data_IF_341314016408
#
_entry.id   IF_341314016408
#
_cell.length_a   1.000
_cell.length_b   1.000
_cell.length_c   1.000
_cell.angle_alpha   90.00
_cell.angle_beta   90.00
_cell.angle_gamma   90.00
#
_symmetry.space_group_name_H-M   'P 1'
#
loop_
_entity.id
_entity.type
_entity.pdbx_description
1 polymer ?
#
# COMPACT_ATOMS: atom_id res chain seq x y z
N UNK A 1 -15.62 0.79 -37.62
CA UNK A 1 -15.36 2.08 -37.69
C UNK A 1 -13.50 2.42 -37.90
N UNK A 2 -13.02 3.33 -38.73
CA UNK A 2 -11.74 3.71 -38.56
C UNK A 2 -11.48 5.05 -38.03
N UNK A 3 -11.40 4.46 -37.05
CA UNK A 3 -11.07 6.03 -35.47
C UNK A 3 -9.59 6.35 -36.22
N UNK A 4 -9.35 7.44 -35.93
CA UNK A 4 -8.59 8.55 -36.11
C UNK A 4 -7.81 9.31 -34.66
N UNK A 5 -6.47 9.25 -34.55
CA UNK A 5 -5.43 9.80 -33.51
C UNK A 5 -6.54 11.18 -33.14
N UNK A 6 -7.06 11.61 -32.15
CA UNK A 6 -7.69 13.24 -31.74
C UNK A 6 -6.68 13.78 -30.71
N UNK A 7 -6.36 14.46 -30.95
CA UNK A 7 -5.56 15.63 -29.95
C UNK A 7 -6.61 16.17 -29.16
N UNK A 8 -6.62 16.37 -28.11
CA UNK A 8 -7.53 16.99 -26.80
C UNK A 8 -6.47 17.79 -25.95
N UNK A 9 -7.34 19.16 -25.45
CA UNK A 9 -6.51 19.74 -24.59
C UNK A 9 -7.62 19.03 -23.10
N UNK A 10 -6.88 18.99 -22.43
CA UNK A 10 -7.31 18.23 -20.72
C UNK A 10 -7.92 19.42 -19.88
N UNK A 11 -9.19 19.24 -19.82
CA UNK A 11 -10.11 20.25 -18.81
C UNK A 11 -9.56 20.62 -17.43
N UNK A 12 -8.58 19.51 -16.79
CA UNK A 12 -8.00 20.12 -15.85
C UNK A 12 -6.94 21.06 -15.76
N UNK A 13 -5.70 20.32 -16.39
CA UNK A 13 -4.26 21.06 -16.18
C UNK A 13 -3.96 21.76 -17.89
N UNK A 14 -4.84 21.41 -18.66
CA UNK A 14 -4.94 22.56 -19.79
C UNK A 14 -3.55 22.18 -20.67
N UNK A 15 -3.33 20.94 -20.94
CA UNK A 15 -2.03 20.54 -21.66
C UNK A 15 -2.61 19.80 -22.61
N UNK A 16 -2.06 19.30 -23.46
CA UNK A 16 -2.65 18.84 -25.01
C UNK A 16 -2.05 16.83 -24.39
N UNK A 17 -2.88 15.93 -24.99
CA UNK A 17 -2.93 14.51 -24.86
C UNK A 17 -3.81 13.80 -25.93
N UNK A 18 -3.08 12.86 -26.24
CA UNK A 18 -3.77 12.33 -27.66
C UNK A 18 -4.93 11.17 -27.19
N UNK A 19 -5.88 10.85 -27.58
CA UNK A 19 -6.44 9.49 -27.96
C UNK A 19 -5.97 9.10 -29.28
N UNK A 20 -5.59 7.62 -28.78
CA UNK A 20 -5.47 6.88 -30.01
C UNK A 20 -6.53 6.07 -30.76
N UNK A 21 -6.13 5.96 -31.75
CA UNK A 21 -7.54 5.00 -32.76
C UNK A 21 -8.06 3.90 -31.97
N UNK A 22 -6.95 3.25 -31.08
CA UNK A 22 -7.50 1.43 -30.27
C UNK A 22 -8.67 2.10 -29.20
N UNK A 23 -7.94 3.48 -28.70
CA UNK A 23 -9.04 3.66 -27.52
C UNK A 23 -10.55 3.93 -28.03
N UNK A 24 -10.91 4.48 -28.73
CA UNK A 24 -12.11 4.67 -29.16
C UNK A 24 -12.91 3.52 -29.30
N UNK A 25 -12.54 2.33 -29.83
CA UNK A 25 -13.09 1.12 -30.16
C UNK A 25 -13.09 0.19 -28.78
N UNK A 26 -12.29 0.78 -27.93
CA UNK A 26 -12.63 0.42 -26.27
C UNK A 26 -13.52 1.37 -25.67
N UNK A 27 -13.87 2.31 -26.15
CA UNK A 27 -14.69 3.11 -25.18
C UNK A 27 -16.11 2.70 -25.91
N UNK A 28 -16.36 2.79 -27.35
CA UNK A 28 -17.49 2.31 -28.11
C UNK A 28 -18.02 0.21 -27.32
N UNK A 29 -16.96 -0.18 -27.20
CA UNK A 29 -17.11 -1.38 -26.53
C UNK A 29 -17.29 -1.41 -25.30
N UNK A 30 -17.05 -0.71 -24.40
CA UNK A 30 -17.36 -0.30 -23.19
C UNK A 30 -18.78 0.89 -22.80
N UNK A 31 -19.53 1.06 -23.92
CA UNK A 31 -20.34 1.89 -23.98
C UNK A 31 -20.04 2.67 -22.54
N UNK A 32 -18.62 3.93 -22.78
CA UNK A 32 -18.00 4.62 -22.30
C UNK A 32 -17.91 5.90 -23.49
N UNK A 33 -18.16 7.18 -22.63
CA UNK A 33 -17.29 8.15 -23.69
C UNK A 33 -15.84 8.61 -23.26
N UNK A 34 -15.43 9.03 -24.62
CA UNK A 34 -13.89 9.41 -24.35
C UNK A 34 -13.80 10.39 -23.08
N UNK A 35 -12.56 10.08 -23.01
CA UNK A 35 -12.06 10.94 -22.06
C UNK A 35 -11.79 12.79 -22.03
N UNK A 36 -11.99 13.64 -21.09
CA UNK A 36 -11.75 15.09 -21.62
C UNK A 36 -10.97 15.57 -20.70
N UNK A 37 -10.06 14.27 -19.79
CA UNK A 37 -8.91 14.95 -19.17
C UNK A 37 -7.75 13.81 -18.98
N UNK A 38 -6.63 14.20 -19.47
CA UNK A 38 -5.72 13.33 -20.07
C UNK A 38 -5.47 12.09 -18.95
N UNK A 39 -4.56 11.50 -19.08
CA UNK A 39 -4.01 10.27 -18.47
C UNK A 39 -3.59 10.67 -16.86
N UNK A 40 -2.69 11.45 -16.93
CA UNK A 40 -1.90 11.78 -15.56
C UNK A 40 -3.30 12.08 -14.15
N UNK A 41 -3.75 13.34 -15.03
CA UNK A 41 -4.69 14.01 -14.48
C UNK A 41 -6.03 13.16 -13.76
N UNK A 42 -6.32 12.09 -14.56
CA UNK A 42 -7.02 10.81 -13.95
C UNK A 42 -6.80 10.34 -13.04
N UNK A 43 -5.60 9.63 -13.00
CA UNK A 43 -4.77 9.41 -12.27
C UNK A 43 -4.55 9.81 -10.70
N UNK A 44 -4.22 11.42 -10.99
CA UNK A 44 -4.60 11.85 -9.42
C UNK A 44 -5.94 11.55 -9.19
N UNK A 45 -6.94 11.80 -9.86
CA UNK A 45 -8.03 11.58 -9.40
C UNK A 45 -8.32 10.43 -8.72
N UNK A 46 -7.97 9.45 -9.53
CA UNK A 46 -8.31 7.91 -8.29
C UNK A 46 -7.38 7.83 -7.57
N UNK A 47 -6.23 8.73 -7.37
CA UNK A 47 -5.57 9.01 -6.21
C UNK A 47 -6.11 9.65 -4.99
N UNK A 48 -6.96 10.12 -5.40
CA UNK A 48 -7.00 11.58 -4.26
C UNK A 48 -7.46 11.21 -3.26
N UNK A 49 -8.22 9.77 -2.99
CA UNK A 49 -8.93 9.42 -1.50
C UNK A 49 -8.29 8.56 -1.28
N UNK A 50 -6.61 8.42 -1.86
CA UNK A 50 -5.71 7.02 -0.85
C UNK A 50 -4.58 8.13 -0.35
N UNK A 51 -4.44 7.57 0.97
CA UNK A 51 -3.03 7.88 1.42
C UNK A 51 -3.35 7.04 2.14
N UNK A 52 -1.51 6.53 2.27
CA UNK A 52 -0.22 5.81 2.76
C UNK A 52 0.60 6.10 2.83
N UNK A 53 0.92 7.44 2.32
CA UNK A 53 2.31 7.98 2.89
C UNK A 53 2.01 9.12 3.92
N UNK A 54 1.00 9.67 4.15
CA UNK A 54 1.77 11.17 5.04
C UNK A 54 0.91 10.46 6.30
N UNK A 55 1.06 10.54 7.49
CA UNK A 55 0.45 10.30 8.48
C UNK A 55 0.55 11.51 9.80
N UNK A 56 -0.56 12.14 10.19
CA UNK A 56 -0.55 12.85 11.31
C UNK A 56 -0.97 12.51 12.74
N UNK A 57 -0.59 12.93 13.75
CA UNK A 57 -0.61 12.74 14.88
C UNK A 57 -2.33 13.91 14.58
N UNK A 58 -3.30 13.20 15.19
CA UNK A 58 -4.73 13.61 15.63
C UNK A 58 -5.41 13.09 16.66
N UNK A 59 -5.80 14.07 17.37
CA UNK A 59 -7.21 12.93 18.48
C UNK A 59 -8.49 12.78 17.98
N UNK A 60 -8.76 11.39 18.26
CA UNK A 60 -9.90 11.10 17.62
C UNK A 60 -11.05 12.07 18.39
N UNK A 61 -11.94 12.38 17.12
CA UNK A 61 -12.90 13.59 17.49
C UNK A 61 -14.27 12.75 18.04
N UNK A 62 -14.05 11.34 18.85
CA UNK A 62 -15.07 10.66 19.36
C UNK A 62 -15.01 10.29 20.91
N UNK A 63 -13.71 9.96 20.78
CA UNK A 63 -13.07 9.80 22.34
C UNK A 63 -11.66 10.04 22.95
N UNK A 64 -11.55 11.30 22.50
CA UNK A 64 -10.12 12.41 22.46
C UNK A 64 -8.83 11.54 22.54
N UNK A 65 -8.91 10.32 22.38
CA UNK A 65 -7.23 9.91 22.80
C UNK A 65 -6.91 10.02 21.36
N UNK A 66 -5.35 10.45 21.75
CA UNK A 66 -4.56 10.32 20.72
C UNK A 66 -4.00 9.17 19.61
N UNK A 67 -4.18 9.37 18.18
CA UNK A 67 -3.28 7.99 17.86
C UNK A 67 -3.13 8.87 16.23
N UNK A 68 -2.58 8.02 15.19
CA UNK A 68 -2.01 8.52 13.84
C UNK A 68 -3.31 8.41 13.03
N UNK A 69 -3.36 9.23 12.18
CA UNK A 69 -4.80 9.46 11.10
C UNK A 69 -3.88 9.49 9.79
N UNK A 70 -4.80 9.28 8.68
CA UNK A 70 -4.41 9.71 7.20
C UNK A 70 -4.88 11.30 6.79
N UNK A 71 -5.42 11.58 8.01
CA UNK A 71 -6.53 12.96 7.83
C UNK A 71 -5.42 14.03 8.73
N UNK A 72 -5.34 15.03 7.92
CA UNK A 72 -4.69 16.44 8.58
C UNK A 72 -5.54 16.84 9.36
N UNK A 73 -5.51 17.48 10.99
CA UNK A 73 -6.13 18.17 11.33
C UNK A 73 -7.53 19.13 11.17
N UNK A 74 -7.06 19.55 10.28
CA UNK A 74 -7.72 20.40 9.30
C UNK A 74 -9.14 19.97 7.95
N UNK A 75 -8.93 18.74 8.69
CA UNK A 75 -10.39 18.03 7.82
C UNK A 75 -11.62 18.41 8.22
N UNK A 76 -12.50 18.87 6.98
CA UNK A 76 -13.77 19.15 7.47
C UNK A 76 -14.64 18.27 8.48
N UNK A 77 -14.44 17.27 8.45
CA UNK A 77 -15.27 15.79 9.05
C UNK A 77 -14.40 15.14 9.90
N UNK A 78 -15.19 14.51 11.57
CA UNK A 78 -14.73 14.02 12.08
C UNK A 78 -14.35 12.63 11.67
N UNK A 79 -13.25 11.72 12.53
CA UNK A 79 -12.27 11.29 12.24
C UNK A 79 -12.04 10.57 13.58
N UNK A 80 -12.31 8.98 13.61
CA UNK A 80 -12.44 8.65 14.45
C UNK A 80 -10.99 7.32 14.66
N UNK A 81 -10.58 6.69 15.77
CA UNK A 81 -9.51 6.03 15.95
C UNK A 81 -10.34 4.27 15.43
N UNK A 82 -8.85 3.29 15.34
CA UNK A 82 -9.53 2.29 14.88
C UNK A 82 -10.54 1.56 15.83
N UNK A 83 -10.34 1.70 17.36
CA UNK A 83 -10.77 0.95 18.12
C UNK A 83 -12.77 1.49 18.65
N UNK A 84 -12.45 3.00 18.34
CA UNK A 84 -13.93 3.87 18.16
C UNK A 84 -15.18 2.93 16.88
N UNK A 85 -14.21 3.31 15.73
CA UNK A 85 -14.44 2.88 14.31
C UNK A 85 -15.49 1.45 14.38
N UNK A 86 -14.66 0.19 15.23
CA UNK A 86 -15.39 -1.12 15.06
C UNK A 86 -15.75 -1.53 16.35
N UNK A 87 -16.09 -0.30 17.13
CA UNK A 87 -17.01 -0.74 18.12
C UNK A 87 -18.51 -0.63 17.55
N UNK A 88 -19.53 -1.37 18.92
CA UNK A 88 -21.06 -1.53 18.60
C UNK A 88 -21.61 0.48 18.87
N UNK A 89 -20.59 1.11 19.09
CA UNK A 89 -21.19 2.61 19.53
C UNK A 89 -21.16 3.11 18.03
N UNK A 90 -20.88 3.06 17.05
CA UNK A 90 -21.45 3.39 15.67
C UNK A 90 -22.77 3.25 15.05
N UNK A 91 -23.87 3.81 15.27
CA UNK A 91 -24.72 4.20 14.72
C UNK A 91 -25.03 4.68 13.26
N UNK A 92 -24.66 4.09 11.64
CA UNK A 92 -25.18 4.42 10.85
C UNK A 92 -26.02 5.50 10.52
N UNK A 93 -27.67 5.21 11.01
CA UNK A 93 -28.41 5.92 10.95
C UNK A 93 -28.54 7.40 11.21
N UNK A 94 -28.35 7.44 12.53
CA UNK A 94 -28.24 8.91 13.25
C UNK A 94 -27.38 9.95 12.03
N UNK A 95 -26.66 9.71 10.83
CA UNK A 95 -25.81 10.03 9.84
C UNK A 95 -27.29 10.48 8.83
N UNK A 96 -27.99 9.97 8.85
CA UNK A 96 -29.15 10.27 7.94
C UNK A 96 -29.36 11.65 7.33
N UNK A 97 -29.80 12.04 6.17
CA UNK A 97 -30.32 12.65 5.82
C UNK A 97 -31.17 12.82 4.91
N UNK A 98 -32.53 13.66 5.16
CA UNK A 98 -33.99 13.82 4.31
C UNK A 98 -32.91 13.91 2.36
N UNK A 99 -33.40 13.63 1.53
CA UNK A 99 -33.37 13.88 0.23
C UNK A 99 -33.80 15.28 0.01
N UNK A 100 -33.71 16.21 -0.54
CA UNK A 100 -34.23 17.50 -1.28
C UNK A 100 -34.35 17.40 -2.17
N UNK A 101 -35.01 17.35 -3.32
CA UNK A 101 -34.77 17.85 -4.75
C UNK A 101 -34.92 19.38 -5.01
N UNK A 102 -34.69 20.60 -4.37
CA UNK A 102 -34.44 21.38 -4.58
C UNK A 102 -33.03 22.06 -4.29
N UNK A 103 -32.64 21.07 -3.75
CA UNK A 103 -30.92 21.30 -4.15
C UNK A 103 -30.16 20.25 -4.76
N UNK A 104 -28.58 20.69 -5.29
CA UNK A 104 -27.88 19.92 -6.06
C UNK A 104 -27.56 18.64 -5.50
N UNK A 105 -27.22 17.42 -6.18
CA UNK A 105 -27.10 16.35 -4.84
C UNK A 105 -25.43 16.64 -4.55
N UNK A 106 -24.81 16.96 -5.23
CA UNK A 106 -23.47 17.44 -4.96
C UNK A 106 -23.37 18.17 -3.45
N UNK A 107 -24.01 19.40 -3.39
CA UNK A 107 -24.67 19.90 -2.12
C UNK A 107 -24.80 19.11 -1.06
N UNK A 108 -26.04 18.50 -1.01
CA UNK A 108 -26.30 17.66 -0.40
C UNK A 108 -25.11 16.43 0.02
N UNK A 109 -24.17 15.98 -0.78
CA UNK A 109 -23.25 15.04 -0.51
C UNK A 109 -22.02 16.08 0.23
N UNK A 110 -21.77 16.98 0.25
CA UNK A 110 -20.72 17.79 0.43
C UNK A 110 -21.01 17.98 2.08
N UNK A 111 -22.63 17.99 2.32
CA UNK A 111 -22.83 18.36 3.71
C UNK A 111 -22.96 16.99 4.72
N UNK A 112 -23.31 15.91 3.84
CA UNK A 112 -23.43 14.45 4.20
C UNK A 112 -21.86 14.35 4.90
N UNK A 113 -21.30 14.23 3.73
CA UNK A 113 -19.47 13.83 3.94
C UNK A 113 -18.83 14.59 4.95
N UNK A 114 -19.20 16.20 5.37
CA UNK A 114 -18.50 17.05 6.40
C UNK A 114 -19.35 16.38 7.95
N UNK A 115 -20.53 15.47 7.84
CA UNK A 115 -20.90 14.79 9.44
C UNK A 115 -20.74 13.48 9.69
N UNK A 116 -20.40 12.80 8.84
CA UNK A 116 -20.22 11.21 8.25
C UNK A 116 -18.38 10.91 8.82
N UNK A 117 -18.01 10.63 9.85
CA UNK A 117 -16.62 10.09 10.68
C UNK A 117 -16.77 9.33 9.52
N UNK A 118 -15.15 9.27 9.37
CA UNK A 118 -14.01 8.74 8.76
C UNK A 118 -13.13 7.95 9.84
N UNK A 119 -12.72 6.54 8.84
CA UNK A 119 -11.61 5.80 10.08
C UNK A 119 -9.99 6.42 9.77
N UNK A 120 -9.56 6.79 11.32
CA UNK A 120 -8.48 7.56 11.35
C UNK A 120 -7.38 6.56 10.22
N UNK A 121 -7.74 5.62 10.09
CA UNK A 121 -6.33 4.78 9.07
C UNK A 121 -7.26 3.26 8.99
N UNK A 122 -6.82 2.53 7.85
CA UNK A 122 -7.93 1.83 7.45
C UNK A 122 -7.47 0.13 7.60
N UNK A 123 -8.00 -0.65 8.30
CA UNK A 123 -7.63 -1.67 8.54
C UNK A 123 -9.14 -2.94 8.87
N UNK A 124 -8.84 -4.01 8.75
CA UNK A 124 -9.78 -5.41 9.19
C UNK A 124 -9.03 -6.35 9.65
N UNK A 125 -9.80 -7.31 10.60
CA UNK A 125 -9.19 -8.41 11.24
C UNK A 125 -7.76 -8.43 12.24
N UNK A 126 -7.23 -7.11 12.38
CA UNK A 126 -6.00 -6.98 13.02
C UNK A 126 -6.18 -7.63 14.42
N UNK A 127 -5.33 -8.55 14.64
CA UNK A 127 -5.00 -8.69 16.52
C UNK A 127 -3.64 -8.16 16.75
N UNK A 128 -3.73 -7.55 17.52
CA UNK A 128 -2.86 -6.94 18.71
C UNK A 128 -1.83 -6.13 17.65
N UNK A 129 -2.33 -5.14 16.80
CA UNK A 129 -1.69 -4.62 15.90
C UNK A 129 -1.90 -3.73 15.65
N UNK A 130 -0.77 -2.25 15.79
CA UNK A 130 -1.42 -0.69 15.90
C UNK A 130 -0.53 -0.01 15.00
N UNK A 131 -1.50 1.07 14.46
CA UNK A 131 -0.78 2.09 13.10
C UNK A 131 -0.30 1.42 11.69
N UNK A 132 -2.00 0.29 11.52
CA UNK A 132 -1.56 -0.19 10.52
C UNK A 132 -2.80 0.85 9.44
N UNK A 133 -2.15 0.78 8.24
CA UNK A 133 -3.30 1.47 7.09
C UNK A 133 -3.29 0.64 5.88
N UNK A 134 -4.36 0.72 5.30
CA UNK A 134 -4.88 -0.38 4.14
C UNK A 134 -4.44 -2.15 4.43
N UNK A 135 -4.48 -2.28 5.32
CA UNK A 135 -3.95 -3.61 5.47
C UNK A 135 -5.28 -4.99 6.46
N UNK A 136 -5.21 -6.00 6.06
CA UNK A 136 -5.84 -7.28 6.92
C UNK A 136 -5.12 -7.98 6.94
N UNK A 137 -5.80 -8.64 8.44
CA UNK A 137 -5.38 -9.96 9.01
C UNK A 137 -3.83 -10.65 9.18
N UNK A 138 -3.73 -9.26 10.00
CA UNK A 138 -1.99 -9.26 10.56
C UNK A 138 -2.49 -9.63 11.87
N UNK A 139 -1.16 -9.95 12.70
CA UNK A 139 -1.22 -10.69 13.92
C UNK A 139 0.05 -9.57 14.69
N UNK A 140 0.20 -9.02 15.62
CA UNK A 140 1.55 -8.82 16.32
C UNK A 140 2.24 -7.92 15.59
N UNK A 141 1.91 -6.98 14.45
CA UNK A 141 2.43 -5.88 13.92
C UNK A 141 2.35 -4.56 13.99
N UNK A 142 3.58 -3.80 13.50
CA UNK A 142 3.19 -2.53 14.28
C UNK A 142 3.72 -1.32 13.01
N UNK A 143 3.14 -0.78 12.42
CA UNK A 143 3.14 0.05 11.38
C UNK A 143 3.42 -0.22 9.87
N UNK A 144 2.36 -1.15 9.94
CA UNK A 144 2.64 -1.95 8.78
C UNK A 144 1.77 -1.38 7.81
N UNK A 145 2.07 -1.27 6.45
CA UNK A 145 1.06 -0.59 6.15
C UNK A 145 0.62 -1.40 4.26
N UNK A 146 -0.27 -0.80 3.85
CA UNK A 146 -0.99 -1.54 2.34
C UNK A 146 -0.43 -3.43 2.47
N UNK A 147 -0.55 -4.31 3.47
CA UNK A 147 -0.01 -5.60 3.65
C UNK A 147 -0.92 -6.10 4.43
N UNK A 148 -1.21 -7.68 3.99
CA UNK A 148 -1.99 -8.08 4.61
C UNK A 148 -1.16 -10.14 5.05
N UNK A 149 -1.92 -10.56 6.05
CA UNK A 149 -1.70 -12.14 6.14
C UNK A 149 -0.55 -12.36 6.95
N UNK A 150 0.04 -11.09 8.10
CA UNK A 150 1.64 -11.31 8.02
C UNK A 150 1.66 -11.32 9.89
N UNK A 151 2.68 -11.39 10.25
CA UNK A 151 2.83 -11.91 11.46
C UNK A 151 4.18 -11.61 12.48
N UNK A 152 4.22 -11.03 13.56
CA UNK A 152 5.31 -10.06 14.04
C UNK A 152 6.02 -9.44 13.02
N UNK A 153 5.28 -8.44 12.51
CA UNK A 153 6.29 -7.88 11.47
C UNK A 153 5.85 -6.37 12.24
N UNK A 154 7.01 -5.41 11.76
CA UNK A 154 7.37 -4.21 11.89
C UNK A 154 7.86 -2.93 11.19
N UNK A 155 7.57 -1.79 11.22
CA UNK A 155 7.62 -0.98 9.66
C UNK A 155 7.96 -1.51 8.13
N UNK A 156 7.09 -2.31 8.08
CA UNK A 156 6.87 -2.94 6.74
C UNK A 156 5.89 -2.16 5.98
N UNK A 157 6.31 -2.08 4.53
CA UNK A 157 5.48 -1.67 3.45
C UNK A 157 5.16 -2.69 2.53
N UNK A 158 3.94 -3.24 1.80
CA UNK A 158 3.61 -3.87 0.89
C UNK A 158 4.21 -5.34 1.35
N UNK A 159 3.83 -5.73 2.22
CA UNK A 159 4.68 -7.23 2.78
C UNK A 159 3.21 -8.39 2.79
N UNK A 160 3.48 -9.90 1.97
CA UNK A 160 1.85 -10.25 2.30
C UNK A 160 2.53 -11.65 2.89
N UNK A 161 1.66 -12.44 3.03
CA UNK A 161 2.49 -13.64 3.94
C UNK A 161 3.41 -13.94 4.91
N UNK A 162 3.78 -13.08 5.28
CA UNK A 162 5.51 -12.45 5.55
C UNK A 162 5.05 -13.01 7.46
N UNK A 163 6.52 -13.27 7.82
CA UNK A 163 6.39 -13.59 9.61
C UNK A 163 8.26 -12.65 9.89
N UNK A 164 7.52 -12.54 11.27
CA UNK A 164 9.39 -12.37 11.83
C UNK A 164 9.88 -11.18 11.32
N UNK A 165 9.31 -10.01 10.51
CA UNK A 165 10.05 -9.24 9.99
C UNK A 165 10.24 -8.02 10.39
N UNK A 166 11.44 -7.28 10.07
CA UNK A 166 11.36 -5.86 10.42
C UNK A 166 12.14 -5.13 9.39
N UNK A 167 11.60 -3.45 9.39
CA UNK A 167 12.08 -2.81 8.57
C UNK A 167 11.71 -3.00 6.98
N UNK A 168 11.22 -3.96 6.47
CA UNK A 168 11.32 -4.63 4.86
C UNK A 168 9.94 -3.80 3.72
N UNK A 169 10.69 -3.64 2.82
CA UNK A 169 9.44 -3.14 1.48
C UNK A 169 9.36 -4.66 0.77
N UNK A 170 8.14 -4.71 0.10
CA UNK A 170 7.78 -5.04 -1.22
C UNK A 170 8.16 -6.99 -1.12
N UNK A 171 7.70 -7.50 -0.30
CA UNK A 171 7.99 -8.62 0.21
C UNK A 171 7.09 -10.00 0.50
N UNK A 172 7.23 -11.09 -0.10
CA UNK A 172 6.16 -12.02 -0.14
C UNK A 172 6.80 -13.21 0.18
N UNK A 173 6.24 -14.32 1.28
CA UNK A 173 6.65 -15.41 1.79
C UNK A 173 7.83 -15.17 2.59
N UNK A 174 8.29 -13.94 2.82
CA UNK A 174 9.53 -13.55 3.82
C UNK A 174 9.38 -14.06 5.19
N UNK A 175 10.71 -14.84 5.70
CA UNK A 175 10.74 -14.94 7.16
C UNK A 175 11.92 -14.38 7.72
N UNK A 176 12.24 -14.43 9.48
CA UNK A 176 13.01 -13.88 9.98
C UNK A 176 14.22 -13.33 9.22
N UNK A 177 13.81 -11.91 8.29
CA UNK A 177 14.42 -11.03 7.91
C UNK A 177 14.25 -9.60 8.34
N UNK A 178 15.69 -9.07 7.91
CA UNK A 178 15.55 -7.58 8.53
C UNK A 178 16.46 -6.77 7.51
N UNK A 179 15.83 -5.31 6.97
CA UNK A 179 16.25 -4.63 5.99
C UNK A 179 16.30 -5.01 4.64
N UNK A 180 15.31 -5.54 4.00
CA UNK A 180 15.38 -6.31 2.81
C UNK A 180 14.42 -5.29 1.80
N UNK A 181 14.01 -5.93 0.79
CA UNK A 181 13.45 -5.06 -0.18
C UNK A 181 13.21 -5.88 -1.41
N UNK A 182 12.05 -6.03 -1.92
CA UNK A 182 11.95 -6.92 -3.01
C UNK A 182 11.95 -8.15 -3.01
N UNK A 183 11.60 -8.89 -1.77
CA UNK A 183 12.33 -10.37 -1.69
C UNK A 183 11.09 -11.52 -1.57
N UNK A 184 11.19 -12.81 -2.30
CA UNK A 184 10.30 -13.81 -2.35
C UNK A 184 10.61 -14.80 -2.01
N UNK A 185 10.00 -15.53 -1.46
CA UNK A 185 10.36 -17.11 -0.59
C UNK A 185 11.42 -17.35 -0.32
N UNK A 186 11.96 -16.42 0.88
CA UNK A 186 13.36 -16.22 1.63
C UNK A 186 12.76 -16.64 3.21
N UNK A 187 14.11 -16.73 3.31
CA UNK A 187 14.19 -16.79 5.07
C UNK A 187 15.43 -16.47 5.27
N UNK A 188 15.13 -15.93 6.41
CA UNK A 188 16.91 -15.41 7.25
C UNK A 188 17.68 -14.35 6.30
N UNK A 189 17.08 -13.36 5.38
CA UNK A 189 17.80 -12.75 4.51
C UNK A 189 18.36 -11.52 5.81
N UNK A 190 19.26 -10.85 5.31
CA UNK A 190 19.54 -9.59 5.81
C UNK A 190 20.46 -8.53 4.67
N UNK A 191 20.00 -7.05 5.45
CA UNK A 191 20.33 -5.92 3.77
C UNK A 191 20.31 -6.61 2.34
N UNK A 192 19.00 -7.10 2.00
CA UNK A 192 18.87 -7.68 1.06
C UNK A 192 18.13 -7.08 0.02
N UNK A 193 18.44 -7.36 -1.21
CA UNK A 193 17.15 -6.41 -2.13
C UNK A 193 17.17 -7.43 -3.79
N UNK A 194 16.16 -7.48 -4.24
CA UNK A 194 15.68 -8.24 -5.10
C UNK A 194 16.02 -9.72 -5.22
N UNK A 195 15.82 -10.36 -4.38
CA UNK A 195 15.97 -11.53 -3.89
C UNK A 195 15.11 -12.68 -3.84
N UNK A 196 15.04 -13.44 -4.49
CA UNK A 196 14.22 -15.18 -4.39
C UNK A 196 14.57 -16.35 -4.12
N UNK A 197 14.05 -17.22 -3.90
CA UNK A 197 14.29 -19.14 -2.74
C UNK A 197 15.55 -18.35 -2.45
N UNK A 198 16.44 -17.15 -1.65
CA UNK A 198 17.43 -17.30 -0.68
C UNK A 198 17.18 -17.54 0.78
N UNK A 199 18.48 -18.07 1.42
CA UNK A 199 18.29 -18.51 2.85
C UNK A 199 19.54 -18.08 3.78
N UNK A 200 19.45 -17.97 4.46
CA UNK A 200 20.23 -17.80 6.06
C UNK A 200 21.83 -16.97 5.30
N UNK A 201 21.54 -15.02 4.65
CA UNK A 201 22.12 -14.91 3.46
C UNK A 201 22.41 -13.12 3.84
N UNK A 202 23.52 -12.94 3.86
CA UNK A 202 23.46 -11.74 3.79
C UNK A 202 23.84 -10.23 2.48
N UNK A 203 23.27 -9.31 2.48
CA UNK A 203 24.17 -8.47 1.47
C UNK A 203 23.81 -8.93 0.33
N UNK A 204 22.78 -9.54 -0.26
CA UNK A 204 22.34 -10.06 -2.00
C UNK A 204 22.01 -9.29 -2.85
N UNK A 205 22.03 -8.63 -3.67
CA UNK A 205 21.45 -7.78 -4.54
C UNK A 205 21.03 -9.11 -6.15
N UNK A 206 19.48 -8.86 -6.24
CA UNK A 206 19.63 -9.72 -7.20
C UNK A 206 20.02 -11.48 -7.15
N UNK A 207 20.03 -11.93 -6.31
CA UNK A 207 20.15 -13.13 -6.09
C UNK A 207 18.73 -14.27 -6.49
N UNK A 208 19.09 -15.53 -6.61
CA UNK A 208 18.49 -16.17 -6.85
C UNK A 208 18.36 -18.01 -6.48
N UNK A 209 17.84 -18.17 -5.49
CA UNK A 209 17.98 -19.93 -5.18
C UNK A 209 19.32 -19.98 -4.30
N UNK A 210 20.05 -18.68 -3.76
CA UNK A 210 21.00 -19.18 -3.56
C UNK A 210 20.89 -18.66 -1.66
N UNK A 211 22.12 -19.79 -1.23
CA UNK A 211 22.28 -20.52 0.55
C UNK A 211 23.62 -19.94 0.67
N UNK A 212 23.32 -19.62 2.49
CA UNK A 212 24.93 -19.15 2.95
C UNK A 212 25.88 -18.26 1.76
N UNK A 213 25.32 -17.30 1.66
CA UNK A 213 26.18 -16.34 0.73
C UNK A 213 25.93 -15.30 1.24
N UNK A 214 26.98 -14.22 1.52
CA UNK A 214 27.60 -13.07 2.02
C UNK A 214 28.46 -12.31 0.49
N UNK A 215 27.26 -10.69 0.62
CA UNK A 215 27.63 -9.51 -0.47
C UNK A 215 27.72 -9.76 -1.89
N UNK A 216 27.10 -10.92 -2.24
CA UNK A 216 26.57 -11.51 -3.35
C UNK A 216 25.42 -10.63 -4.38
N UNK A 217 26.09 -11.01 -5.83
CA UNK A 217 25.27 -10.05 -6.61
C UNK A 217 25.00 -10.89 -8.06
N UNK A 218 24.11 -11.14 -8.19
CA UNK A 218 23.18 -11.93 -9.68
C UNK A 218 23.51 -13.40 -9.81
N UNK A 219 24.04 -13.98 -8.24
CA UNK A 219 24.30 -14.99 -8.46
C UNK A 219 22.47 -16.41 -8.16
N UNK A 220 22.96 -17.18 -8.98
CA UNK A 220 21.44 -18.34 -9.69
C UNK A 220 22.12 -19.58 -8.65
N UNK A 221 21.19 -20.09 -7.54
CA UNK A 221 21.30 -21.60 -7.10
C UNK A 221 23.03 -22.01 -7.22
N UNK A 222 23.58 -21.08 -6.17
CA UNK A 222 24.84 -21.41 -5.65
C UNK A 222 24.57 -21.46 -4.01
N UNK A 223 25.48 -21.54 -3.81
CA UNK A 223 25.38 -21.64 -2.01
C UNK A 223 27.04 -20.90 -1.39
N UNK A 224 27.32 -21.10 -0.25
CA UNK A 224 28.82 -20.69 0.15
C UNK A 224 29.60 -19.66 -0.80
N UNK A 225 29.18 -18.80 -0.87
CA UNK A 225 29.64 -17.42 -1.66
C UNK A 225 29.49 -16.40 -0.69
N UNK A 226 31.31 -16.00 -0.80
CA UNK A 226 31.64 -14.20 -0.01
C UNK A 226 31.92 -13.78 -1.31
N UNK A 227 30.90 -12.52 -1.68
CA UNK A 227 31.84 -11.41 -2.69
C UNK A 227 31.56 -12.30 -4.08
N UNK A 228 30.55 -13.34 -4.01
CA UNK A 228 31.05 -13.82 -5.60
C UNK A 228 32.00 -14.90 -5.69
N UNK A 229 32.83 -15.08 -4.90
CA UNK A 229 34.00 -16.46 -4.82
C UNK A 229 33.00 -17.34 -3.66
N UNK A 230 33.10 -18.82 -4.59
CA UNK A 230 32.75 -20.07 -4.07
C UNK A 230 33.61 -20.63 -3.09
N UNK A 231 32.91 -20.99 -1.95
CA UNK A 231 34.00 -21.37 -0.87
C UNK A 231 33.51 -22.89 -0.71
N UNK A 232 34.20 -24.25 -0.18
CA UNK A 232 33.92 -25.18 0.49
C UNK A 232 33.01 -24.47 1.61
N UNK A 233 32.25 -25.68 1.99
CA UNK A 233 31.69 -24.98 3.39
C UNK A 233 31.94 -25.03 4.52
N UNK A 234 33.88 -25.69 4.61
CA UNK A 234 34.32 -25.32 5.61
C UNK A 234 35.18 -24.45 5.46
N UNK A 235 35.71 -23.86 4.59
CA UNK A 235 35.68 -22.78 4.30
C UNK A 235 35.03 -21.52 4.99
N UNK A 236 33.84 -21.91 3.83
CA UNK A 236 32.99 -20.57 4.83
C UNK A 236 32.87 -20.46 6.08
N UNK A 237 32.26 -21.39 6.84
CA UNK A 237 32.12 -21.76 8.13
C UNK A 237 33.82 -21.44 9.49
N UNK A 238 34.63 -21.30 8.60
CA UNK A 238 36.06 -20.53 9.25
C UNK A 238 35.85 -19.03 8.83
N UNK A 239 35.28 -18.27 7.84
CA UNK A 239 35.81 -17.17 7.98
C UNK A 239 34.59 -16.41 8.55
#
# INVERSE_FOLDING_TARGET
MNYKIEAKICQKCKKDFIIEPNDFGFYEKMDVLPPKICPKCRSQLRLTFRNERFFYRRACDYCGKDTVSMYSQNKPFPVWCHDCWWSDELDAKQYAIDYDPKKTFLEQFASFYKKVPFPALVGFRNINSHYLNFTADNRNCYLTIESSNNENCINCYWIQLSKDLVDCSFTDHVELSYEVDDCYDCHSLIFSKSCGYCLDSAFLLNCRGCNYCLGCINLRDQSYNIFNKQYTKEEYEKN
#
